data_IF_831666475129
#
_entry.id   IF_831666475129
#
_cell.length_a   1.000
_cell.length_b   1.000
_cell.length_c   1.000
_cell.angle_alpha   90.00
_cell.angle_beta   90.00
_cell.angle_gamma   90.00
#
_symmetry.space_group_name_H-M   'P 1'
#
loop_
_entity.id
_entity.type
_entity.pdbx_description
1 polymer ?
#
# COMPACT_ATOMS: atom_id res chain seq x y z
N UNK A 1 8.94 -7.43 27.98
CA UNK A 1 9.29 -7.55 27.01
C UNK A 1 8.48 -7.30 25.69
N UNK A 2 8.67 -6.30 24.77
CA UNK A 2 7.52 -6.48 23.95
C UNK A 2 8.20 -7.35 22.83
N UNK A 3 7.82 -8.73 22.86
CA UNK A 3 7.99 -9.51 21.84
C UNK A 3 7.68 -8.96 20.24
N UNK A 4 8.92 -9.13 19.62
CA UNK A 4 8.37 -8.61 18.02
C UNK A 4 7.09 -9.46 17.38
N UNK A 5 6.09 -9.28 16.74
CA UNK A 5 5.03 -9.94 16.65
C UNK A 5 5.42 -10.76 15.35
N UNK A 6 4.60 -12.06 15.28
CA UNK A 6 5.59 -12.89 14.00
C UNK A 6 4.58 -12.66 13.17
N UNK A 7 4.97 -13.69 11.56
CA UNK A 7 3.89 -13.66 10.52
C UNK A 7 3.04 -14.98 11.32
N UNK A 8 3.08 -15.56 12.17
CA UNK A 8 1.69 -16.01 12.15
C UNK A 8 1.07 -15.59 13.48
N UNK A 9 1.29 -14.55 14.05
CA UNK A 9 0.28 -13.78 14.86
C UNK A 9 -0.58 -12.91 13.55
N UNK A 10 0.24 -12.69 12.83
CA UNK A 10 -0.38 -11.71 11.75
C UNK A 10 -1.76 -12.84 11.12
N UNK A 11 -0.76 -13.63 10.94
CA UNK A 11 -1.95 -14.53 9.81
C UNK A 11 -3.05 -15.26 10.64
N UNK A 12 -2.73 -15.18 11.91
CA UNK A 12 -4.03 -15.31 13.09
C UNK A 12 -4.86 -14.34 13.49
N UNK A 13 -4.54 -12.79 13.17
CA UNK A 13 -5.11 -11.96 13.46
C UNK A 13 -6.18 -11.68 12.44
N UNK A 14 -5.50 -11.84 10.68
CA UNK A 14 -6.23 -11.60 9.33
C UNK A 14 -7.51 -13.30 9.59
N UNK A 15 -6.93 -14.23 10.15
CA UNK A 15 -8.48 -15.25 10.00
C UNK A 15 -9.40 -14.95 11.34
N UNK A 16 -8.61 -13.91 12.30
CA UNK A 16 -9.61 -13.45 12.97
C UNK A 16 -11.23 -12.49 12.68
N UNK A 17 -10.03 -11.68 11.84
CA UNK A 17 -10.80 -10.64 11.28
C UNK A 17 -12.18 -10.83 9.95
N UNK A 18 -11.45 -11.99 9.00
CA UNK A 18 -11.80 -12.35 8.65
C UNK A 18 -12.02 -14.05 8.15
N UNK A 19 -13.03 -14.43 8.77
CA UNK A 19 -13.45 -15.32 9.10
C UNK A 19 -13.72 -16.70 7.91
N UNK A 20 -14.52 -16.27 6.66
CA UNK A 20 -14.96 -16.18 5.75
C UNK A 20 -14.12 -17.07 4.97
N UNK A 21 -14.30 -18.34 4.21
CA UNK A 21 -13.26 -18.97 3.34
C UNK A 21 -12.86 -18.45 2.36
N UNK A 22 -11.56 -18.38 1.99
CA UNK A 22 -10.92 -17.59 0.53
C UNK A 22 -10.42 -18.54 -0.26
N UNK A 23 -11.28 -18.82 -1.59
CA UNK A 23 -11.17 -19.29 -2.72
C UNK A 23 -9.74 -20.21 -3.05
N UNK A 24 -9.02 -20.40 -3.19
CA UNK A 24 -7.42 -21.29 -2.97
C UNK A 24 -6.75 -20.74 -3.94
N UNK A 25 -7.54 -20.17 -5.20
CA UNK A 25 -6.57 -19.41 -6.14
C UNK A 25 -5.93 -17.86 -5.29
N UNK A 26 -6.88 -17.27 -5.17
CA UNK A 26 -6.63 -15.92 -4.50
C UNK A 26 -5.62 -15.95 -3.15
N UNK A 27 -6.20 -17.16 -2.13
CA UNK A 27 -5.52 -17.60 -0.57
C UNK A 27 -4.23 -17.01 -0.96
N UNK A 28 -3.38 -17.69 -1.96
CA UNK A 28 -1.83 -17.76 -2.06
C UNK A 28 -1.54 -16.22 -2.11
N UNK A 29 -2.35 -15.36 -3.11
CA UNK A 29 -1.52 -14.16 -3.22
C UNK A 29 -2.30 -13.11 -1.89
N UNK A 30 -3.21 -13.41 -1.24
CA UNK A 30 -3.74 -12.57 -0.21
C UNK A 30 -2.44 -13.03 0.86
N UNK A 31 -2.24 -13.95 1.09
CA UNK A 31 -0.86 -14.54 2.09
C UNK A 31 0.44 -14.06 1.79
N UNK A 32 0.54 -13.94 0.55
CA UNK A 32 2.47 -13.62 0.11
C UNK A 32 2.08 -11.83 0.58
N UNK A 33 1.12 -11.22 -0.04
CA UNK A 33 1.01 -10.07 0.49
C UNK A 33 0.77 -9.78 1.60
N UNK A 34 0.18 -10.28 2.81
CA UNK A 34 0.35 -10.53 4.48
C UNK A 34 1.36 -10.56 4.55
N UNK A 35 2.38 -11.34 4.39
CA UNK A 35 3.81 -11.66 4.75
C UNK A 35 4.62 -10.55 4.03
N UNK A 36 4.47 -10.35 3.08
CA UNK A 36 5.19 -9.18 2.86
C UNK A 36 4.77 -7.78 3.37
N UNK A 37 3.74 -7.43 3.86
CA UNK A 37 3.14 -6.19 4.62
C UNK A 37 3.87 -6.26 5.95
N UNK A 38 4.14 -7.32 6.84
CA UNK A 38 4.04 -7.90 8.20
C UNK A 38 5.93 -8.04 8.05
N UNK A 39 6.73 -8.44 7.04
CA UNK A 39 7.97 -8.06 6.79
C UNK A 39 8.53 -6.49 7.04
N UNK A 40 7.78 -5.77 6.11
CA UNK A 40 7.84 -4.64 5.93
C UNK A 40 7.69 -3.91 7.31
N UNK A 41 6.42 -4.25 8.55
CA UNK A 41 5.92 -3.45 9.36
C UNK A 41 6.94 -3.69 10.75
N UNK A 42 7.87 -4.61 11.14
CA UNK A 42 8.56 -5.18 11.64
C UNK A 42 10.21 -4.45 11.22
N UNK A 43 10.17 -3.92 10.25
CA UNK A 43 11.22 -3.78 9.46
C UNK A 43 11.90 -2.37 9.99
N UNK A 44 12.87 -2.14 10.64
CA UNK A 44 13.49 -0.96 12.12
C UNK A 44 13.66 0.20 10.73
N UNK A 45 13.71 -0.19 9.59
CA UNK A 45 14.16 1.24 8.62
C UNK A 45 12.85 1.78 7.52
N UNK A 46 11.62 0.35 7.73
CA UNK A 46 10.68 0.72 7.51
C UNK A 46 9.56 2.15 7.74
N UNK A 47 9.13 2.85 7.25
CA UNK A 47 8.03 4.23 7.63
C UNK A 47 6.86 4.15 6.51
N UNK A 48 5.94 3.98 7.22
CA UNK A 48 4.99 4.03 5.98
C UNK A 48 4.56 5.09 5.47
N UNK A 49 4.22 5.58 3.70
CA UNK A 49 3.83 5.85 3.24
C UNK A 49 3.06 6.38 2.14
N UNK A 50 2.01 7.60 1.70
CA UNK A 50 1.45 7.34 0.79
C UNK A 50 1.09 6.38 -0.74
N UNK A 51 2.67 6.27 -0.59
CA UNK A 51 3.13 5.50 -2.38
C UNK A 51 2.74 3.93 -2.43
N UNK A 52 3.68 3.52 -1.08
CA UNK A 52 3.67 2.67 -0.56
C UNK A 52 1.87 1.88 -0.11
N UNK A 53 1.42 2.86 0.25
CA UNK A 53 -0.39 2.58 0.66
C UNK A 53 -0.82 2.57 -0.94
N UNK A 54 -0.79 3.31 -1.98
CA UNK A 54 -1.27 3.13 -2.88
C UNK A 54 -0.82 2.00 -3.78
N UNK A 55 0.51 1.64 -3.28
CA UNK A 55 1.16 0.12 -3.85
C UNK A 55 0.54 -0.97 -3.35
N UNK A 56 0.20 -0.76 -2.02
CA UNK A 56 -1.24 -1.95 -1.55
C UNK A 56 -2.12 -2.46 -2.19
N UNK A 57 -3.16 -1.11 -2.24
CA UNK A 57 -4.43 -0.80 -2.82
C UNK A 57 -4.25 -1.45 -4.43
N UNK A 58 -3.54 -1.06 -5.02
CA UNK A 58 -3.28 -1.37 -6.52
C UNK A 58 -3.11 -3.12 -6.39
N UNK A 59 -2.12 -3.48 -5.55
CA UNK A 59 -1.73 -4.74 -5.61
C UNK A 59 -2.60 -5.59 -5.04
N UNK A 60 -3.67 -5.56 -4.14
CA UNK A 60 -4.70 -5.78 -3.87
C UNK A 60 -5.94 -6.23 -5.11
N UNK A 61 -6.32 -4.60 -5.31
CA UNK A 61 -7.36 -4.65 -6.58
C UNK A 61 -6.80 -5.27 -7.89
N UNK A 62 -6.24 -5.64 -8.56
CA UNK A 62 -5.01 -6.29 -9.49
C UNK A 62 -5.57 -7.32 -9.35
N UNK A 63 -5.17 -8.15 -8.46
CA UNK A 63 -5.11 -9.56 -8.03
C UNK A 63 -5.93 -10.33 -7.79
N UNK A 64 -7.20 -9.39 -7.22
CA UNK A 64 -8.54 -9.59 -6.45
C UNK A 64 -9.53 -9.48 -7.75
N UNK A 65 -8.93 -8.81 -8.92
CA UNK A 65 -9.67 -8.76 -10.04
C UNK A 65 -10.63 -10.21 -10.04
N UNK A 66 -12.04 -10.37 -10.73
CA UNK A 66 -13.07 -10.82 -10.57
C UNK A 66 -13.32 -12.27 -9.80
N UNK A 67 -12.75 -11.75 -7.71
CA UNK A 67 -13.00 -12.66 -7.07
C UNK A 67 -14.67 -12.70 -7.00
N UNK A 68 -14.46 -13.89 -6.28
CA UNK A 68 -16.22 -14.25 -5.86
C UNK A 68 -16.58 -14.97 -4.71
N UNK A 69 -17.54 -14.47 -3.86
CA UNK A 69 -18.42 -13.41 -4.00
C UNK A 69 -17.78 -11.75 -3.89
N UNK A 70 -17.84 -11.01 -5.04
CA UNK A 70 -17.31 -9.74 -4.68
C UNK A 70 -17.46 -8.64 -3.48
N UNK A 71 -18.31 -8.90 -2.25
CA UNK A 71 -18.89 -8.23 -1.19
C UNK A 71 -17.51 -8.76 -0.19
N UNK A 72 -16.92 -9.89 -0.38
CA UNK A 72 -16.02 -10.36 0.17
C UNK A 72 -14.18 -9.63 0.46
N UNK A 73 -14.19 -8.75 -0.97
CA UNK A 73 -13.01 -7.95 -1.24
C UNK A 73 -12.70 -7.30 -0.62
N UNK A 74 -13.90 -6.36 0.03
CA UNK A 74 -13.62 -5.32 1.21
C UNK A 74 -13.59 -5.85 2.84
N UNK A 75 -14.15 -7.09 2.72
CA UNK A 75 -13.63 -8.00 3.64
C UNK A 75 -12.19 -7.87 4.07
N UNK A 76 -12.04 -8.86 2.93
CA UNK A 76 -10.18 -9.55 3.34
C UNK A 76 -9.17 -8.21 3.13
N UNK A 77 -9.62 -7.51 2.11
CA UNK A 77 -9.06 -5.99 2.58
C UNK A 77 -8.65 -5.44 3.66
N UNK A 78 -9.83 -5.16 4.76
CA UNK A 78 -9.78 -4.89 5.70
C UNK A 78 -9.36 -5.46 6.64
N UNK A 79 -9.20 -6.68 6.51
CA UNK A 79 -8.52 -7.94 7.57
C UNK A 79 -7.12 -7.45 7.13
N UNK A 80 -6.41 -7.78 6.19
CA UNK A 80 -5.53 -7.29 5.60
C UNK A 80 -4.97 -6.39 6.63
N UNK A 81 -5.48 -5.24 5.74
CA UNK A 81 -4.53 -4.13 6.57
C UNK A 81 -4.45 -3.97 8.49
N UNK A 82 -5.80 -4.55 8.80
CA UNK A 82 -5.68 -4.59 10.51
C UNK A 82 -4.69 -5.40 11.10
N UNK A 83 -4.23 -6.94 10.43
CA UNK A 83 -3.69 -8.05 10.56
C UNK A 83 -2.03 -7.18 10.76
N UNK A 84 -1.47 -5.85 10.08
CA UNK A 84 -0.15 -5.41 9.96
C UNK A 84 -0.42 -4.17 11.11
N UNK A 85 -1.85 -4.04 11.45
CA UNK A 85 -1.97 -2.99 12.43
C UNK A 85 -1.97 -1.34 11.99
N UNK A 86 -2.46 -1.30 10.47
CA UNK A 86 -2.96 -0.46 9.73
C UNK A 86 -4.35 -0.04 9.93
N UNK A 87 -4.51 0.67 8.97
CA UNK A 87 -6.37 1.35 9.04
C UNK A 87 -6.57 1.13 7.45
N UNK A 88 -7.41 0.09 6.92
CA UNK A 88 -7.67 0.50 5.46
C UNK A 88 -8.68 1.30 5.27
N UNK A 89 -9.19 2.23 5.50
CA UNK A 89 -9.64 3.34 4.93
C UNK A 89 -8.43 4.60 4.88
N UNK A 90 -7.30 3.99 5.92
CA UNK A 90 -6.54 5.07 5.58
C UNK A 90 -5.41 4.94 4.08
N UNK A 91 -5.46 3.58 3.83
CA UNK A 91 -4.65 3.25 2.34
C UNK A 91 -5.54 3.48 1.48
N UNK A 92 -6.87 3.34 1.52
CA UNK A 92 -7.74 3.99 0.27
C UNK A 92 -7.79 5.93 -0.24
N UNK A 93 -8.10 6.47 1.04
CA UNK A 93 -8.27 7.50 1.41
C UNK A 93 -6.26 8.19 0.72
N UNK A 94 -5.53 7.72 1.18
CA UNK A 94 -4.09 8.32 0.61
C UNK A 94 -4.17 7.54 -0.58
N UNK A 95 -4.35 6.52 -1.28
CA UNK A 95 -4.21 6.14 -2.48
C UNK A 95 -5.12 6.97 -3.38
N UNK A 96 -6.28 7.27 -3.33
CA UNK A 96 -7.14 8.01 -3.84
C UNK A 96 -6.60 9.39 -3.99
N UNK A 97 -6.50 10.14 -2.89
CA UNK A 97 -5.63 11.11 -2.93
C UNK A 97 -4.47 11.70 -3.89
N UNK A 98 -3.68 10.05 -4.04
CA UNK A 98 -2.24 10.28 -4.73
C UNK A 98 -3.14 10.06 -6.44
N UNK A 99 -3.66 9.46 -6.72
CA UNK A 99 -4.21 9.17 -7.69
C UNK A 99 -5.03 10.82 -8.40
N UNK A 100 -5.84 11.71 -7.83
CA UNK A 100 -6.10 12.26 -8.01
C UNK A 100 -5.65 14.11 -8.03
N UNK A 101 -4.19 13.44 -7.33
CA UNK A 101 -3.30 15.24 -7.49
C UNK A 101 -2.18 14.81 -8.67
N UNK A 102 -2.13 13.29 -9.52
CA UNK A 102 -1.63 13.66 -10.75
C UNK A 102 -2.41 13.27 -12.19
N UNK A 103 -3.88 13.28 -11.54
CA UNK A 103 -4.82 13.33 -12.80
C UNK A 103 -4.47 14.34 -14.09
N UNK A 104 -4.17 15.37 -13.83
CA UNK A 104 -4.07 16.39 -14.89
C UNK A 104 -2.88 16.73 -15.27
N UNK A 105 -1.76 15.73 -14.38
CA UNK A 105 -0.46 15.60 -14.99
C UNK A 105 -0.08 14.63 -16.51
N UNK A 106 0.80 15.32 -17.44
CA UNK A 106 1.23 14.00 -18.68
C UNK A 106 2.22 13.37 -17.61
N UNK A 107 2.87 11.98 -18.04
CA UNK A 107 3.53 11.26 -17.67
C UNK A 107 5.20 11.76 -17.34
N UNK A 108 5.33 12.97 -18.61
CA UNK A 108 6.78 13.39 -18.63
C UNK A 108 6.12 14.63 -17.55
N UNK A 109 5.34 15.21 -17.09
CA UNK A 109 5.06 16.55 -16.20
C UNK A 109 5.66 15.77 -14.71
N UNK A 110 4.74 14.53 -14.41
CA UNK A 110 4.73 13.83 -13.13
C UNK A 110 6.47 13.01 -12.92
N UNK A 111 6.85 12.63 -14.04
CA UNK A 111 8.77 12.58 -14.05
C UNK A 111 9.32 14.01 -13.63
N UNK A 112 9.10 14.74 -14.25
CA UNK A 112 9.86 15.99 -13.78
C UNK A 112 9.39 16.58 -12.23
N UNK A 113 8.23 16.18 -11.93
CA UNK A 113 7.83 16.82 -10.58
C UNK A 113 8.59 15.77 -9.78
N UNK A 114 8.18 14.63 -9.96
CA UNK A 114 9.03 13.54 -8.73
C UNK A 114 10.52 13.70 -8.19
N UNK A 115 11.27 14.04 -9.74
CA UNK A 115 12.59 14.82 -9.51
C UNK A 115 12.63 16.11 -8.92
N UNK A 116 11.90 16.68 -8.60
CA UNK A 116 11.96 18.38 -8.34
C UNK A 116 10.86 18.53 -7.32
N UNK A 117 9.88 18.11 -6.39
CA UNK A 117 8.52 18.20 -6.14
C UNK A 117 8.33 19.35 -5.23
N UNK A 118 7.77 20.23 -6.03
CA UNK A 118 7.31 21.55 -5.55
C UNK A 118 5.93 21.63 -4.92
N UNK A 119 5.25 22.19 -4.13
CA UNK A 119 4.25 22.37 -3.09
C UNK A 119 3.31 22.99 -3.62
N UNK A 120 2.91 23.06 -5.35
CA UNK A 120 1.84 23.83 -6.28
C UNK A 120 1.24 22.92 -6.18
N UNK A 121 -0.40 23.19 -6.49
CA UNK A 121 -1.61 22.57 -6.79
C UNK A 121 -2.56 21.73 -5.81
N UNK A 122 -1.87 22.06 -4.47
CA UNK A 122 -2.58 21.11 -3.69
C UNK A 122 -1.39 19.42 -3.48
N UNK A 123 -0.56 19.85 -3.87
CA UNK A 123 0.50 18.41 -3.36
C UNK A 123 1.57 18.88 -2.80
N UNK A 124 1.58 19.78 -1.77
CA UNK A 124 2.52 19.89 -0.83
C UNK A 124 2.87 19.01 0.38
N UNK A 125 2.26 18.09 0.92
CA UNK A 125 2.14 16.66 1.29
C UNK A 125 3.03 15.85 1.01
N UNK A 126 2.26 15.49 -0.34
CA UNK A 126 3.04 14.71 -1.30
C UNK A 126 4.66 14.73 -1.50
N UNK A 127 4.97 16.30 -1.99
CA UNK A 127 6.22 16.83 -2.15
C UNK A 127 7.29 16.91 -1.17
N UNK A 128 6.57 16.96 0.05
CA UNK A 128 7.19 16.77 1.30
C UNK A 128 7.39 14.89 1.04
N UNK A 129 6.76 14.14 1.59
CA UNK A 129 6.82 12.88 1.53
C UNK A 129 7.70 12.56 0.24
N UNK A 130 8.25 12.51 -0.70
CA UNK A 130 8.74 12.48 -1.92
C UNK A 130 10.57 12.85 -1.30
N UNK A 131 10.62 14.13 -0.65
CA UNK A 131 11.86 15.10 -0.60
C UNK A 131 12.10 14.29 0.97
N UNK A 132 10.97 13.87 1.54
CA UNK A 132 12.00 13.05 2.99
C UNK A 132 12.15 11.61 2.23
N UNK A 133 11.64 10.33 1.37
CA UNK A 133 11.82 9.62 1.26
C UNK A 133 13.76 10.06 0.53
N UNK A 134 13.71 10.98 -0.30
CA UNK A 134 14.96 11.13 -1.63
C UNK A 134 15.70 11.07 -0.49
N UNK A 135 15.79 12.13 0.75
CA UNK A 135 16.67 12.29 1.61
C UNK A 135 17.15 11.27 2.57
N UNK A 136 16.25 10.23 2.92
CA UNK A 136 16.27 9.24 3.55
C UNK A 136 17.71 7.95 3.31
N UNK A 137 18.92 7.93 3.35
CA UNK A 137 19.67 6.68 3.58
C UNK A 137 19.32 5.46 3.56
N UNK A 138 18.54 5.70 4.67
CA UNK A 138 18.03 3.76 4.86
C UNK A 138 16.74 3.62 4.55
N UNK A 139 16.24 4.25 3.64
CA UNK A 139 15.04 4.30 3.37
C UNK A 139 14.52 2.60 2.95
N UNK A 140 13.77 1.80 3.35
CA UNK A 140 13.47 0.18 3.39
C UNK A 140 12.23 0.35 2.15
N UNK A 141 12.64 0.23 0.65
CA UNK A 141 12.10 0.01 -0.78
C UNK A 141 11.75 -1.39 -0.22
N UNK A 142 10.48 -1.51 -1.29
CA UNK A 142 9.50 -2.80 -1.27
C UNK A 142 8.91 -2.13 -2.90
N UNK A 143 8.64 -3.97 -3.14
CA UNK A 143 8.00 -4.37 -4.50
C UNK A 143 6.95 -2.98 -4.43
N UNK A 144 6.43 -3.08 -3.57
CA UNK A 144 4.54 -2.16 -3.55
C UNK A 144 4.64 -1.34 -3.16
N UNK A 145 5.89 0.30 -3.07
CA UNK A 145 6.31 1.01 -3.32
C UNK A 145 6.48 1.56 -4.77
N UNK A 146 7.38 0.64 -5.28
CA UNK A 146 7.50 0.33 -7.07
C UNK A 146 6.05 0.53 -7.37
N UNK A 147 4.96 -0.44 -6.99
CA UNK A 147 3.64 -0.93 -7.72
C UNK A 147 3.14 0.90 -7.93
N UNK A 148 2.99 1.58 -6.40
CA UNK A 148 2.54 2.65 -6.25
C UNK A 148 3.16 3.73 -7.10
N UNK A 149 4.13 3.89 -7.55
CA UNK A 149 5.09 5.05 -8.51
C UNK A 149 4.48 4.43 -9.99
N UNK A 150 4.57 3.06 -10.03
CA UNK A 150 3.90 2.39 -11.81
C UNK A 150 2.61 3.33 -11.61
N UNK A 151 1.78 3.11 -10.51
CA UNK A 151 0.25 3.30 -10.83
C UNK A 151 0.34 5.25 -10.67
N UNK A 152 1.05 5.85 -10.37
CA UNK A 152 0.67 7.27 -10.49
C UNK A 152 0.94 7.33 -12.10
N UNK A 153 2.15 6.76 -12.80
CA UNK A 153 2.61 6.95 -14.07
C UNK A 153 1.17 6.64 -14.69
N UNK A 154 0.93 5.32 -14.37
CA UNK A 154 -0.73 4.96 -15.21
C UNK A 154 -2.00 6.03 -15.49
N UNK A 155 -1.68 6.90 -14.38
CA UNK A 155 -2.79 7.45 -13.68
C UNK A 155 -2.63 8.96 -14.88
N UNK A 156 -1.60 9.07 -14.52
CA UNK A 156 -1.29 10.43 -15.23
C UNK A 156 -0.81 10.34 -16.91
#
# INVERSE_FOLDING_TARGET
>A
MNTVRTVSDTKRDFYTYHTRPINSIYRRVVEELMVEMHLLSVNVDFNYDPIYGLGVVTCFDRFMQSYQPEHDKESIFNALCQAVGGEAQQYQEDAQRLKTSVESMSGQDLISWLSSPTSENGTGDLATTIAAIAQNSQFKYSRLFAIGLFSLLEQA
#
